data_IF_166017306332
#
_entry.id   IF_166017306332
#
_cell.length_a   1.000
_cell.length_b   1.000
_cell.length_c   1.000
_cell.angle_alpha   90.00
_cell.angle_beta   90.00
_cell.angle_gamma   90.00
#
_symmetry.space_group_name_H-M   'P 1'
#
loop_
_entity.id
_entity.type
_entity.pdbx_description
1 polymer ?
#
# COMPACT_ATOMS: atom_id res chain seq x y z
N UNK A 1 30.15 0.69 26.76
CA UNK A 1 28.85 1.34 26.48
C UNK A 1 28.57 0.46 24.61
N UNK A 2 28.31 -0.88 24.77
CA UNK A 2 27.91 -1.00 23.40
C UNK A 2 26.39 -1.24 23.90
N UNK A 3 25.72 -0.79 24.49
CA UNK A 3 24.75 -1.28 25.02
C UNK A 3 23.51 -0.99 24.03
N UNK A 4 22.83 -0.30 22.69
CA UNK A 4 21.70 -0.15 22.26
C UNK A 4 22.20 0.81 20.90
N UNK A 5 22.49 -0.66 20.13
CA UNK A 5 22.14 -1.13 18.63
C UNK A 5 20.83 -1.78 18.86
N UNK A 6 19.63 -0.98 18.27
CA UNK A 6 18.66 -1.78 18.39
C UNK A 6 18.26 -2.65 17.20
N UNK A 7 17.96 -3.68 17.51
CA UNK A 7 17.84 -4.71 16.33
C UNK A 7 17.08 -4.33 15.42
N UNK A 8 17.67 -4.50 14.06
CA UNK A 8 16.40 -4.03 12.99
C UNK A 8 15.33 -4.80 12.92
N UNK A 9 13.93 -4.56 12.88
CA UNK A 9 12.70 -4.89 12.94
C UNK A 9 12.98 -5.51 11.53
N UNK A 10 13.10 -7.01 11.60
CA UNK A 10 12.60 -7.99 10.56
C UNK A 10 11.48 -7.70 9.89
N UNK A 11 10.90 -7.36 8.62
CA UNK A 11 9.54 -7.20 8.23
C UNK A 11 9.41 -8.35 6.96
N UNK A 12 8.72 -9.24 7.70
CA UNK A 12 8.51 -10.02 7.12
C UNK A 12 7.13 -10.54 7.26
N UNK A 13 6.47 -11.70 6.51
CA UNK A 13 4.75 -12.07 6.65
C UNK A 13 4.22 -12.21 8.49
N UNK A 14 5.39 -12.44 9.40
CA UNK A 14 4.83 -12.49 10.96
C UNK A 14 5.14 -10.45 11.62
N UNK A 15 5.53 -10.24 10.83
CA UNK A 15 5.54 -8.65 11.25
C UNK A 15 3.97 -7.90 10.22
N UNK A 16 3.92 -8.26 8.99
CA UNK A 16 2.42 -8.37 8.55
C UNK A 16 1.43 -8.20 9.33
N UNK A 17 1.46 -9.87 9.39
CA UNK A 17 0.55 -10.57 10.55
C UNK A 17 0.18 -9.84 11.47
N UNK A 18 1.05 -9.19 12.14
CA UNK A 18 1.22 -8.47 13.88
C UNK A 18 0.51 -7.27 13.27
N UNK A 19 1.58 -6.50 12.43
CA UNK A 19 0.83 -4.64 12.16
C UNK A 19 -0.40 -4.82 11.70
N UNK A 20 -0.74 -5.68 10.83
CA UNK A 20 -2.01 -5.43 9.84
C UNK A 20 -3.00 -6.45 9.95
N UNK A 21 -2.92 -7.64 9.90
CA UNK A 21 -3.92 -8.52 9.54
C UNK A 21 -4.40 -8.57 11.38
N UNK A 22 -3.79 -9.03 12.55
CA UNK A 22 -4.39 -9.10 13.95
C UNK A 22 -4.78 -8.15 14.26
N UNK A 23 -4.62 -6.59 13.77
CA UNK A 23 -5.00 -5.25 14.31
C UNK A 23 -6.39 -4.91 13.26
N UNK A 24 -6.74 -5.68 12.21
CA UNK A 24 -8.15 -5.61 11.70
C UNK A 24 -7.84 -4.55 10.64
N UNK A 25 -6.59 -4.14 9.49
CA UNK A 25 -6.43 -2.99 8.96
C UNK A 25 -6.74 -3.78 7.87
N UNK A 26 -5.77 -5.26 7.69
CA UNK A 26 -6.08 -6.10 6.14
C UNK A 26 -7.64 -5.74 5.95
N UNK A 27 -7.68 -4.93 4.52
CA UNK A 27 -8.81 -5.03 3.36
C UNK A 27 -9.12 -6.09 2.38
N UNK A 28 -8.16 -7.51 2.72
CA UNK A 28 -8.38 -8.67 1.98
C UNK A 28 -7.99 -8.53 0.35
N UNK A 29 -7.20 -7.36 0.23
CA UNK A 29 -6.65 -7.16 -1.66
C UNK A 29 -5.96 -7.92 -1.83
N UNK A 30 -5.59 -9.36 -1.41
CA UNK A 30 -5.07 -10.21 -1.92
C UNK A 30 -3.55 -10.21 -2.26
N UNK A 31 -2.72 -8.81 -2.65
CA UNK A 31 -1.68 -8.40 -2.98
C UNK A 31 -0.16 -9.10 -2.28
N UNK A 32 -0.22 -9.76 -0.69
CA UNK A 32 0.39 -10.39 -0.38
C UNK A 32 1.11 -11.72 -0.32
N UNK A 33 -0.42 -12.33 -0.94
CA UNK A 33 -0.66 -13.61 -1.14
C UNK A 33 0.41 -13.26 -3.21
N UNK A 34 -0.24 -12.95 -3.80
CA UNK A 34 0.59 -12.50 -5.26
C UNK A 34 2.09 -12.41 -4.71
N UNK A 35 2.07 -11.55 -4.34
CA UNK A 35 3.63 -11.06 -4.22
C UNK A 35 4.65 -12.36 -3.57
N UNK A 36 3.86 -13.72 -2.97
CA UNK A 36 4.50 -14.86 -1.96
C UNK A 36 5.32 -15.58 -3.30
N UNK A 37 6.57 -15.32 -3.13
CA UNK A 37 7.39 -15.86 -4.44
C UNK A 37 7.71 -17.47 -4.59
N UNK A 38 7.22 -17.80 -2.86
CA UNK A 38 7.50 -19.18 -2.78
C UNK A 38 5.99 -20.11 -2.73
N UNK A 39 4.90 -18.88 -2.62
CA UNK A 39 3.37 -19.52 -3.17
C UNK A 39 2.68 -20.65 -2.10
N UNK A 40 3.04 -19.64 -0.65
CA UNK A 40 2.99 -20.33 1.00
C UNK A 40 1.97 -19.38 1.80
N UNK A 41 1.31 -18.35 1.39
CA UNK A 41 0.26 -17.43 1.56
C UNK A 41 -1.20 -17.63 0.67
N UNK A 42 -1.83 -17.95 1.54
CA UNK A 42 -3.31 -18.51 0.89
C UNK A 42 -4.56 -17.62 1.79
N UNK A 43 -5.61 -17.54 0.92
CA UNK A 43 -6.44 -17.31 1.52
C UNK A 43 -7.14 -17.80 2.45
N UNK A 44 -7.73 -17.84 3.31
CA UNK A 44 -9.32 -18.60 4.47
C UNK A 44 -10.87 -17.97 4.07
N UNK A 45 -11.24 -18.61 4.80
CA UNK A 45 -12.87 -18.90 4.38
C UNK A 45 -13.55 -17.13 5.26
N UNK A 46 -12.83 -16.80 6.54
CA UNK A 46 -13.16 -15.58 6.03
C UNK A 46 -12.42 -14.21 6.18
N UNK A 47 -12.06 -14.41 4.75
CA UNK A 47 -11.41 -13.40 3.80
C UNK A 47 -10.21 -13.00 4.36
N UNK A 48 -9.27 -13.72 5.06
CA UNK A 48 -8.03 -13.45 5.66
C UNK A 48 -7.10 -14.01 5.07
N UNK A 49 -5.82 -13.55 5.07
CA UNK A 49 -4.77 -14.38 4.40
C UNK A 49 -3.78 -14.62 5.62
N UNK A 50 -3.22 -16.11 5.38
CA UNK A 50 -2.93 -16.96 6.24
C UNK A 50 -1.27 -17.74 5.24
N UNK A 51 -0.93 -18.35 6.59
CA UNK A 51 0.59 -19.00 5.82
C UNK A 51 -0.30 -20.67 5.55
N UNK A 52 0.24 -21.71 4.78
CA UNK A 52 0.55 -23.11 4.53
C UNK A 52 1.47 -23.61 3.70
N UNK A 53 2.73 -23.51 4.12
CA UNK A 53 4.20 -23.85 3.90
C UNK A 53 5.43 -23.46 4.83
N UNK A 54 6.49 -23.45 4.34
CA UNK A 54 7.04 -22.82 4.46
C UNK A 54 7.92 -21.48 3.95
N UNK A 55 7.65 -20.07 4.97
CA UNK A 55 8.20 -19.28 4.51
C UNK A 55 9.59 -19.04 4.75
N UNK A 56 10.35 -18.07 3.24
CA UNK A 56 11.73 -17.70 3.25
C UNK A 56 12.21 -16.97 3.91
N UNK A 57 11.60 -15.94 4.30
CA UNK A 57 11.56 -14.51 5.43
C UNK A 57 11.80 -13.71 4.79
N UNK A 58 11.26 -13.71 2.93
CA UNK A 58 11.93 -12.52 2.11
C UNK A 58 11.38 -11.00 1.62
N UNK A 59 10.33 -11.05 2.98
CA UNK A 59 9.39 -9.59 3.32
C UNK A 59 8.70 -9.06 2.11
N UNK A 60 8.81 -9.90 1.00
CA UNK A 60 7.95 -9.08 -0.24
C UNK A 60 6.82 -8.77 0.18
N UNK A 61 5.86 -9.70 1.03
CA UNK A 61 4.01 -9.36 1.74
C UNK A 61 4.04 -8.10 2.50
N UNK A 62 5.37 -8.28 3.47
CA UNK A 62 5.09 -6.93 4.21
C UNK A 62 5.26 -5.89 3.25
N UNK A 63 6.23 -5.50 2.35
CA UNK A 63 6.41 -4.55 1.40
C UNK A 63 5.27 -4.30 0.71
N UNK A 64 5.00 -5.13 0.28
CA UNK A 64 3.51 -4.96 -1.05
C UNK A 64 2.30 -4.52 -0.17
N UNK A 65 2.53 -4.49 0.75
CA UNK A 65 1.07 -4.92 1.45
C UNK A 65 0.87 -2.57 1.39
N UNK A 66 -0.49 -2.39 1.11
CA UNK A 66 -1.00 -0.99 0.91
C UNK A 66 -1.08 -0.44 2.41
N UNK A 67 -1.24 -1.22 3.49
CA UNK A 67 -2.13 -1.06 4.56
C UNK A 67 -0.50 -0.96 5.39
N UNK A 68 0.64 -1.28 4.78
CA UNK A 68 1.69 -0.64 5.78
C UNK A 68 2.07 0.75 5.65
N UNK A 69 3.55 1.80 6.23
CA UNK A 69 4.01 2.77 5.82
C UNK A 69 4.53 2.52 4.37
N UNK A 70 3.60 4.29 3.45
CA UNK A 70 3.72 4.42 1.94
C UNK A 70 4.81 5.49 2.50
N UNK A 71 5.71 5.21 1.90
CA UNK A 71 6.71 6.41 2.13
C UNK A 71 6.75 7.35 0.89
N UNK A 72 5.57 8.59 0.49
CA UNK A 72 5.31 9.58 0.40
C UNK A 72 6.33 10.19 -0.32
N UNK A 73 7.14 10.96 0.76
CA UNK A 73 8.07 11.65 0.23
C UNK A 73 9.15 11.13 -0.63
N UNK A 74 9.71 9.45 -0.73
CA UNK A 74 10.38 9.15 -1.35
C UNK A 74 9.62 8.94 -2.73
N UNK A 75 8.18 8.91 -3.15
CA UNK A 75 7.57 8.73 -4.04
C UNK A 75 7.69 10.02 -4.84
N UNK A 76 7.21 11.15 -3.71
CA UNK A 76 6.99 12.28 -4.53
C UNK A 76 8.55 12.48 -5.16
N UNK A 77 9.73 12.79 -4.85
CA UNK A 77 10.84 12.48 -5.21
C UNK A 77 10.93 12.44 -6.47
N UNK A 78 10.50 11.06 -6.38
CA UNK A 78 10.85 9.92 -7.15
C UNK A 78 10.26 10.19 -8.69
N UNK A 79 8.56 10.42 -8.22
CA UNK A 79 7.61 10.90 -9.45
C UNK A 79 7.80 12.06 -10.08
N UNK A 80 7.86 12.82 -8.81
CA UNK A 80 7.57 14.76 -9.06
C UNK A 80 9.06 15.50 -8.91
N UNK A 81 10.33 14.82 -8.47
CA UNK A 81 11.32 15.40 -8.12
C UNK A 81 11.14 16.80 -7.41
N UNK A 82 9.97 16.40 -6.86
CA UNK A 82 10.56 17.26 -5.50
C UNK A 82 8.98 16.85 -4.46
N UNK A 83 9.05 17.36 -3.29
CA UNK A 83 8.24 17.03 -2.25
C UNK A 83 6.88 17.71 -2.03
N UNK A 84 5.77 17.49 -1.58
CA UNK A 84 4.81 18.64 -1.82
C UNK A 84 4.68 20.07 -0.30
N UNK A 85 4.29 20.62 -0.67
CA UNK A 85 4.35 22.23 -0.03
C UNK A 85 2.96 21.98 1.07
N UNK A 86 3.40 22.45 1.85
CA UNK A 86 1.97 22.81 3.21
C UNK A 86 0.66 22.98 2.62
N UNK A 87 0.49 24.00 1.73
CA UNK A 87 -0.66 24.30 0.59
C UNK A 87 -1.19 23.27 -0.49
N UNK A 88 -0.48 22.08 -0.54
CA UNK A 88 -0.69 20.85 -1.24
C UNK A 88 -0.62 19.57 -0.95
N UNK A 89 -1.11 19.59 0.56
CA UNK A 89 -0.94 18.96 1.67
C UNK A 89 -2.33 17.76 1.04
N UNK A 90 -3.71 18.78 1.02
CA UNK A 90 -4.72 18.10 0.64
C UNK A 90 -5.20 17.89 -1.00
N UNK A 91 -4.27 18.65 -1.89
CA UNK A 91 -4.62 18.09 -3.34
C UNK A 91 -3.50 17.63 -3.76
N UNK A 92 -2.11 17.38 -3.14
CA UNK A 92 -1.22 16.47 -3.47
C UNK A 92 -0.51 17.76 -4.58
N UNK A 93 0.67 17.33 -5.14
CA UNK A 93 1.36 18.18 -6.51
C UNK A 93 0.62 18.06 -7.81
N UNK A 94 0.14 18.88 -8.29
CA UNK A 94 -0.62 19.08 -9.36
C UNK A 94 0.27 20.20 -10.06
N UNK A 95 -0.11 19.71 -11.53
CA UNK A 95 0.46 20.68 -13.03
C UNK A 95 -0.80 22.06 -12.86
N UNK A 96 -2.06 21.57 -12.86
CA UNK A 96 -3.27 22.49 -12.86
C UNK A 96 -4.37 21.61 -12.43
N UNK A 97 -5.44 22.58 -11.71
CA UNK A 97 -7.08 22.03 -11.14
C UNK A 97 -7.80 22.54 -12.55
N UNK A 98 -8.42 21.60 -13.41
CA UNK A 98 -9.75 22.34 -14.01
C UNK A 98 -11.40 21.43 -13.49
N UNK A 99 -12.10 22.33 -13.82
CA UNK A 99 -13.51 22.06 -14.18
C UNK A 99 -13.92 21.44 -15.31
N UNK A 100 -14.27 20.53 -15.95
CA UNK A 100 -14.96 20.03 -17.43
C UNK A 100 -15.76 19.64 -17.84
N UNK A 101 -16.61 19.34 -18.97
CA UNK A 101 -17.90 18.47 -18.93
C UNK A 101 -17.91 18.39 -20.42
N UNK A 102 -18.87 17.66 -20.57
CA UNK A 102 -18.99 17.15 -22.02
C UNK A 102 -19.56 18.10 -22.89
N UNK A 103 -18.86 18.37 -24.22
CA UNK A 103 -19.80 19.67 -25.39
C UNK A 103 -21.22 18.62 -25.53
N UNK A 104 -21.07 17.31 -25.84
CA UNK A 104 -22.32 16.52 -26.23
C UNK A 104 -22.90 16.43 -25.37
N UNK A 105 -24.51 16.65 -25.56
CA UNK A 105 -25.45 16.28 -25.18
C UNK A 105 -26.29 15.47 -24.57
N UNK A 106 -26.00 13.92 -25.65
CA UNK A 106 -26.33 12.94 -25.63
C UNK A 106 -25.78 12.00 -24.30
N UNK A 107 -24.42 12.52 -23.94
CA UNK A 107 -23.40 12.19 -23.04
C UNK A 107 -24.12 12.67 -21.69
N UNK A 108 -24.06 14.29 -21.56
CA UNK A 108 -24.33 14.88 -21.07
C UNK A 108 -25.52 14.72 -20.26
N UNK A 109 -26.44 13.52 -20.60
CA UNK A 109 -27.99 13.37 -20.39
C UNK A 109 -27.50 11.69 -19.24
N UNK A 110 -26.76 11.43 -19.99
CA UNK A 110 -26.42 9.67 -19.08
C UNK A 110 -25.16 9.72 -18.50
N UNK A 111 -24.43 10.69 -18.18
CA UNK A 111 -22.54 10.72 -17.42
C UNK A 111 -23.26 10.94 -15.97
N UNK A 112 -22.63 10.28 -15.03
CA UNK A 112 -22.57 10.63 -13.23
C UNK A 112 -22.10 11.86 -13.20
N UNK A 113 -21.14 13.00 -14.44
CA UNK A 113 -20.44 14.24 -13.97
C UNK A 113 -20.59 14.80 -15.62
#
# INVERSE_FOLDING_TARGET
MLSELAKPELKVWGTLLKEVVNTGLCMFCGTCIAACPVNVLIPTEDERPTIKGICVLCGLCYHSCPRVELPIDHIEERVFGRRRSEGEAYTGIVRAAYSVRSTDPKIRMIAQD
#
